data_IF_330820131071
#
_entry.id   IF_330820131071
#
_cell.length_a   1.000
_cell.length_b   1.000
_cell.length_c   1.000
_cell.angle_alpha   90.00
_cell.angle_beta   90.00
_cell.angle_gamma   90.00
#
_symmetry.space_group_name_H-M   'P 1'
#
loop_
_entity.id
_entity.type
_entity.pdbx_description
1 polymer ?
#
# COMPACT_ATOMS: atom_id res chain seq x y z
N UNK A 1 -6.30 -14.64 12.59
CA UNK A 1 -5.71 -13.93 14.04
C UNK A 1 -6.64 -12.91 13.69
N UNK A 2 -7.91 -13.14 13.82
CA UNK A 2 -8.89 -11.87 12.86
C UNK A 2 -9.66 -11.23 14.14
N UNK A 3 -9.87 -12.67 15.36
CA UNK A 3 -10.87 -11.98 16.61
C UNK A 3 -10.10 -11.52 17.77
N UNK A 4 -8.63 -12.18 17.83
CA UNK A 4 -8.09 -11.51 19.17
C UNK A 4 -7.60 -10.02 19.42
N UNK A 5 -7.32 -9.16 18.26
CA UNK A 5 -6.92 -7.74 18.42
C UNK A 5 -7.97 -7.00 18.95
N UNK A 6 -9.07 -7.89 18.61
CA UNK A 6 -10.45 -6.68 18.83
C UNK A 6 -10.73 -6.49 20.46
N UNK A 7 -10.72 -7.17 20.65
CA UNK A 7 -10.06 -7.26 22.28
C UNK A 7 -9.58 -6.99 23.23
N UNK A 8 -8.52 -6.24 22.92
CA UNK A 8 -6.53 -6.23 22.87
C UNK A 8 -7.02 -4.51 23.44
N UNK A 9 -7.48 -3.71 22.47
CA UNK A 9 -7.71 -2.30 22.64
C UNK A 9 -8.76 -1.71 22.71
N UNK A 10 -8.50 -1.20 23.79
CA UNK A 10 -9.72 -0.31 24.98
C UNK A 10 -10.72 0.72 23.89
N UNK A 11 -11.80 0.57 24.35
CA UNK A 11 -13.06 1.16 23.59
C UNK A 11 -12.90 2.26 23.03
N UNK A 12 -13.06 3.46 24.20
CA UNK A 12 -12.24 4.81 23.96
C UNK A 12 -10.77 5.03 23.13
N UNK A 13 -9.92 4.43 23.17
CA UNK A 13 -8.63 4.06 21.48
C UNK A 13 -9.39 3.95 20.62
N UNK A 14 -10.41 2.70 20.81
CA UNK A 14 -10.91 2.14 19.09
C UNK A 14 -11.80 3.05 18.83
N UNK A 15 -12.77 3.99 19.38
CA UNK A 15 -13.25 5.06 18.92
C UNK A 15 -12.47 6.46 18.50
N UNK A 16 -11.44 6.46 19.06
CA UNK A 16 -10.25 7.76 18.42
C UNK A 16 -9.93 7.30 16.98
N UNK A 17 -9.82 5.83 16.96
CA UNK A 17 -9.54 5.12 15.61
C UNK A 17 -10.45 5.38 14.64
N UNK A 18 -11.64 5.00 14.95
CA UNK A 18 -13.09 4.94 14.29
C UNK A 18 -13.20 6.52 13.84
N UNK A 19 -13.37 7.29 14.87
CA UNK A 19 -13.43 8.56 14.47
C UNK A 19 -12.79 9.47 13.47
N UNK A 20 -11.24 8.97 13.42
CA UNK A 20 -9.66 8.79 12.40
C UNK A 20 -10.93 8.56 10.92
N UNK A 21 -11.20 7.41 10.62
CA UNK A 21 -11.84 6.96 9.43
C UNK A 21 -13.10 7.50 9.02
N UNK A 22 -14.02 8.18 9.94
CA UNK A 22 -15.13 8.92 9.70
C UNK A 22 -15.11 9.92 9.16
N UNK A 23 -14.07 10.81 10.11
CA UNK A 23 -13.18 11.87 9.39
C UNK A 23 -12.50 12.30 8.01
N UNK A 24 -11.93 11.14 7.77
CA UNK A 24 -11.13 11.17 6.80
C UNK A 24 -12.02 10.71 5.44
N UNK A 25 -13.20 9.93 5.62
CA UNK A 25 -14.30 10.12 4.35
C UNK A 25 -15.43 11.21 4.08
N UNK A 26 -14.88 12.27 5.23
CA UNK A 26 -15.46 13.35 5.08
C UNK A 26 -14.84 14.43 4.06
N UNK A 27 -13.56 14.23 4.01
CA UNK A 27 -12.44 14.58 3.17
C UNK A 27 -12.68 14.22 1.57
N UNK A 28 -13.82 13.16 1.36
CA UNK A 28 -13.45 13.20 -0.11
C UNK A 28 -12.36 12.56 -0.98
N UNK A 29 -11.13 12.10 0.04
CA UNK A 29 -10.19 12.12 -0.52
C UNK A 29 -10.13 10.82 -1.57
N UNK A 30 -10.69 9.77 -1.28
CA UNK A 30 -10.55 8.78 -2.50
C UNK A 30 -10.94 9.98 -4.19
N UNK A 31 -12.12 11.06 -4.37
CA UNK A 31 -12.53 11.38 -5.57
C UNK A 31 -11.35 12.11 -5.86
N UNK A 32 -10.00 12.50 -5.46
CA UNK A 32 -8.88 12.84 -5.96
C UNK A 32 -7.94 11.84 -6.13
N UNK A 33 -8.17 10.34 -5.66
CA UNK A 33 -7.19 9.25 -6.36
C UNK A 33 -7.18 8.73 -7.74
N UNK A 34 -6.38 8.35 -8.27
CA UNK A 34 -6.26 7.73 -9.82
C UNK A 34 -7.14 6.70 -9.44
N UNK A 35 -8.04 6.54 -11.07
CA UNK A 35 -8.93 5.64 -11.24
C UNK A 35 -8.86 5.08 -12.51
N UNK A 36 -9.70 3.79 -12.84
CA UNK A 36 -9.54 2.93 -13.31
C UNK A 36 -9.14 3.66 -15.21
N UNK A 37 -8.59 3.56 -15.99
CA UNK A 37 -8.31 4.70 -17.30
C UNK A 37 -7.60 5.45 -16.95
N UNK A 38 -7.09 6.40 -15.87
CA UNK A 38 -6.01 6.76 -15.64
C UNK A 38 -4.69 6.46 -16.28
N UNK A 39 -3.74 7.20 -16.83
CA UNK A 39 -2.04 6.72 -16.64
C UNK A 39 -1.32 7.16 -15.18
N UNK A 40 -1.08 5.97 -15.17
CA UNK A 40 -0.17 5.74 -13.72
C UNK A 40 1.17 6.74 -14.13
N UNK A 41 1.30 7.98 -13.31
CA UNK A 41 2.43 8.63 -13.19
C UNK A 41 3.67 7.28 -13.04
N UNK A 42 4.84 7.83 -13.80
CA UNK A 42 5.86 6.74 -13.17
C UNK A 42 6.99 7.59 -12.27
N UNK A 43 7.30 6.01 -11.81
CA UNK A 43 8.15 6.26 -10.82
C UNK A 43 9.28 5.69 -10.56
N UNK A 44 10.40 6.06 -9.83
CA UNK A 44 11.76 5.29 -9.66
C UNK A 44 12.11 5.59 -8.10
N UNK A 45 11.94 4.48 -7.34
CA UNK A 45 12.01 4.36 -6.11
C UNK A 45 13.25 3.19 -5.20
N UNK A 46 13.74 3.41 -4.02
CA UNK A 46 14.65 2.44 -3.54
C UNK A 46 14.10 1.22 -3.01
N UNK A 47 14.55 0.20 -3.24
CA UNK A 47 14.25 -1.03 -2.49
C UNK A 47 14.81 -0.89 -0.92
N UNK A 48 14.26 -2.12 -0.56
CA UNK A 48 15.52 -2.38 1.12
C UNK A 48 16.81 -2.35 1.22
N UNK A 49 16.82 -2.27 -0.07
CA UNK A 49 18.57 -2.47 -0.41
C UNK A 49 19.47 -1.34 -1.30
N UNK A 50 18.93 -0.12 -0.87
CA UNK A 50 19.17 1.53 -1.68
C UNK A 50 18.98 1.20 -3.22
N UNK A 51 18.48 -0.20 -3.86
CA UNK A 51 18.75 -0.46 -5.60
C UNK A 51 17.59 0.28 -6.18
N UNK A 52 17.86 1.20 -7.09
CA UNK A 52 16.38 1.69 -7.53
C UNK A 52 15.81 0.93 -8.76
N UNK A 53 14.62 1.28 -8.47
CA UNK A 53 13.44 0.14 -9.06
C UNK A 53 12.65 1.20 -9.66
N UNK A 54 12.46 1.16 -11.49
CA UNK A 54 11.99 1.95 -12.10
C UNK A 54 10.41 1.04 -12.69
N UNK A 55 9.27 2.22 -12.35
CA UNK A 55 8.30 1.12 -12.70
C UNK A 55 8.09 1.31 -14.57
N UNK A 56 8.92 1.73 -15.00
CA UNK A 56 9.15 1.96 -16.60
C UNK A 56 9.37 0.45 -17.37
N UNK A 57 10.65 0.10 -16.05
CA UNK A 57 11.61 -1.08 -16.55
C UNK A 57 10.67 -2.27 -16.39
N UNK A 58 9.60 -2.37 -15.06
CA UNK A 58 8.29 -3.79 -14.93
C UNK A 58 7.59 -3.19 -15.67
N UNK A 59 7.01 -2.50 -16.17
CA UNK A 59 6.25 -2.47 -16.87
C UNK A 59 6.89 -2.86 -18.71
N UNK A 60 7.83 -2.73 -18.90
CA UNK A 60 8.48 -3.50 -19.91
C UNK A 60 8.60 -5.09 -19.96
N UNK A 61 8.21 -5.58 -18.63
CA UNK A 61 8.20 -7.28 -18.82
C UNK A 61 6.99 -7.96 -18.40
N UNK A 62 5.46 -6.73 -17.79
CA UNK A 62 4.56 -6.92 -18.20
C UNK A 62 3.87 -6.06 -17.37
N UNK A 63 2.53 -6.83 -17.03
CA UNK A 63 1.59 -5.88 -16.19
C UNK A 63 1.82 -5.83 -14.49
N UNK A 64 1.49 -4.69 -13.83
CA UNK A 64 2.54 -4.30 -12.75
C UNK A 64 1.05 -3.99 -11.78
N UNK A 65 1.19 -4.63 -10.55
CA UNK A 65 0.21 -4.45 -9.30
C UNK A 65 1.21 -3.46 -8.30
N UNK A 66 0.61 -2.06 -7.87
CA UNK A 66 0.87 -1.97 -7.35
C UNK A 66 0.44 -1.67 -6.22
N UNK A 67 1.13 -1.80 -4.62
CA UNK A 67 0.23 -1.86 -3.54
C UNK A 67 0.44 -0.66 -2.61
N UNK A 68 -0.48 0.08 -1.99
CA UNK A 68 0.29 0.78 -1.25
C UNK A 68 0.05 0.85 0.32
N UNK A 69 0.99 1.01 0.76
CA UNK A 69 0.43 0.28 2.34
C UNK A 69 0.89 1.13 3.40
N UNK A 70 0.60 1.20 4.68
CA UNK A 70 1.09 1.90 5.31
C UNK A 70 2.46 1.82 6.28
N UNK A 71 2.79 0.63 6.13
CA UNK A 71 4.14 0.82 6.93
C UNK A 71 3.66 -0.88 7.40
N UNK A 72 5.05 -1.61 7.53
CA UNK A 72 5.50 -2.51 8.47
C UNK A 72 4.72 -2.90 10.06
N UNK A 73 4.46 -1.79 10.49
CA UNK A 73 3.82 -2.09 11.65
C UNK A 73 2.22 -1.91 11.48
N UNK A 74 1.87 -2.13 10.75
CA UNK A 74 0.12 -2.10 10.51
C UNK A 74 0.18 -3.45 10.29
N UNK A 75 -0.77 -4.26 11.11
CA UNK A 75 -1.03 -5.91 11.24
C UNK A 75 -1.90 -6.33 9.70
N UNK A 76 -2.87 -5.17 9.51
CA UNK A 76 -3.63 -5.37 8.11
C UNK A 76 -2.89 -5.52 7.10
N UNK A 77 -1.75 -4.44 6.85
CA UNK A 77 -0.95 -4.49 5.96
C UNK A 77 0.05 -5.64 5.79
N UNK A 78 0.50 -6.11 6.50
CA UNK A 78 1.14 -7.41 6.72
C UNK A 78 0.48 -8.67 6.65
N UNK A 79 -0.67 -8.33 6.98
CA UNK A 79 -1.68 -9.42 6.15
C UNK A 79 -1.90 -9.44 5.14
N UNK A 80 -2.11 -8.48 4.22
CA UNK A 80 -2.17 -8.31 2.72
C UNK A 80 -0.61 -8.87 2.10
N UNK A 81 0.27 -7.94 2.83
CA UNK A 81 1.40 -8.80 1.90
C UNK A 81 1.99 -10.18 1.63
N UNK A 82 1.17 -10.38 2.51
CA UNK A 82 1.68 -11.99 3.48
C UNK A 82 0.54 -12.99 2.23
N UNK A 83 -0.60 -12.45 1.83
CA UNK A 83 -1.28 -12.86 1.69
C UNK A 83 -0.74 -12.85 -0.48
N UNK A 84 -0.51 -11.86 0.00
CA UNK A 84 -0.72 -11.07 -1.71
C UNK A 84 1.09 -12.17 -2.07
N UNK A 85 2.48 -12.92 -0.93
CA UNK A 85 3.24 -13.46 -1.49
C UNK A 85 2.91 -14.72 -1.55
N UNK A 86 1.58 -15.50 -1.26
CA UNK A 86 1.12 -16.62 -1.44
C UNK A 86 1.20 -17.06 -2.83
N UNK A 87 0.38 -15.94 -3.53
CA UNK A 87 -0.15 -16.17 -4.66
C UNK A 87 1.10 -15.28 -5.62
N UNK A 88 2.21 -15.12 -5.14
CA UNK A 88 2.93 -14.78 -6.00
C UNK A 88 3.38 -15.27 -7.08
N UNK A 89 3.71 -16.81 -7.35
CA UNK A 89 3.88 -17.51 -8.16
C UNK A 89 2.79 -17.42 -9.62
N UNK A 90 1.76 -17.57 -8.92
CA UNK A 90 0.25 -17.15 -9.97
C UNK A 90 0.50 -16.15 -10.58
N UNK A 91 0.37 -14.81 -10.00
CA UNK A 91 0.98 -13.45 -10.54
C UNK A 91 2.03 -13.62 -11.16
N UNK A 92 3.42 -14.13 -11.48
CA UNK A 92 4.68 -14.37 -12.23
C UNK A 92 3.95 -15.13 -13.32
N UNK A 93 3.51 -16.43 -13.19
CA UNK A 93 2.71 -16.82 -13.91
C UNK A 93 1.88 -16.46 -15.08
N UNK A 94 1.20 -14.97 -14.57
CA UNK A 94 0.61 -14.26 -15.55
C UNK A 94 1.37 -13.48 -16.08
N UNK A 95 2.40 -13.47 -16.42
CA UNK A 95 3.60 -12.27 -16.53
C UNK A 95 3.91 -10.85 -15.71
N UNK A 96 3.17 -10.89 -14.70
CA UNK A 96 2.98 -9.22 -13.93
C UNK A 96 3.97 -9.35 -13.30
N UNK A 97 4.06 -8.48 -12.91
CA UNK A 97 5.21 -7.83 -11.70
C UNK A 97 4.55 -7.38 -10.58
N UNK A 98 4.91 -7.47 -9.08
CA UNK A 98 4.43 -6.70 -8.19
C UNK A 98 5.03 -6.16 -6.81
N UNK A 99 4.77 -5.03 -6.54
CA UNK A 99 5.64 -4.06 -5.83
C UNK A 99 4.55 -3.39 -5.01
N UNK A 100 4.87 -3.42 -3.30
CA UNK A 100 4.42 -2.85 -2.67
C UNK A 100 5.17 -1.45 -2.20
N UNK A 101 4.44 -0.22 -1.80
CA UNK A 101 5.38 0.65 -1.80
C UNK A 101 4.51 1.52 -0.30
N UNK A 102 5.52 1.90 0.62
CA UNK A 102 5.41 2.68 2.02
C UNK A 102 5.93 3.92 2.01
N UNK A 103 5.91 4.78 2.86
CA UNK A 103 6.38 6.02 3.67
C UNK A 103 8.07 5.71 3.79
N UNK A 104 8.10 4.61 4.30
CA UNK A 104 8.87 4.03 4.97
C UNK A 104 10.35 3.98 4.33
N UNK A 105 11.51 4.31 5.61
CA UNK A 105 13.17 4.11 4.99
C UNK A 105 13.25 2.99 4.44
N UNK A 106 14.29 3.12 3.41
CA UNK A 106 14.95 1.32 2.98
C UNK A 106 14.62 0.74 3.96
N UNK A 107 15.65 0.90 5.11
CA UNK A 107 16.13 -0.12 5.84
C UNK A 107 14.77 -0.77 6.77
N UNK A 108 13.94 0.03 7.09
CA UNK A 108 12.55 -0.57 7.67
C UNK A 108 11.52 -0.90 6.27
N UNK A 109 11.55 -0.72 5.04
CA UNK A 109 11.47 -1.79 4.00
C UNK A 109 12.07 -3.48 3.89
N UNK A 110 13.39 -2.82 3.83
CA UNK A 110 13.82 -4.25 4.17
C UNK A 110 13.80 -5.16 5.46
N UNK A 111 13.39 -4.44 6.59
CA UNK A 111 12.98 -4.90 8.14
C UNK A 111 11.83 -5.65 7.77
N UNK A 112 10.53 -4.92 7.08
CA UNK A 112 8.99 -5.63 6.33
C UNK A 112 9.19 -7.08 5.40
N UNK A 113 10.49 -6.69 4.13
CA UNK A 113 10.61 -8.07 3.24
C UNK A 113 10.80 -9.13 4.30
N UNK A 114 12.06 -8.50 5.06
CA UNK A 114 12.67 -10.07 6.07
C UNK A 114 11.71 -10.72 6.58
N UNK A 115 11.36 -10.04 7.67
CA UNK A 115 10.13 -10.19 8.77
C UNK A 115 9.27 -11.30 8.01
N UNK A 116 8.53 -10.76 6.87
CA UNK A 116 7.40 -11.35 6.22
C UNK A 116 8.17 -12.06 5.04
N UNK A 117 9.14 -12.71 4.94
CA UNK A 117 9.87 -13.46 3.96
C UNK A 117 9.17 -12.99 2.42
N UNK A 118 9.12 -11.19 2.21
CA UNK A 118 8.74 -11.25 0.80
C UNK A 118 9.74 -11.93 -0.52
N UNK A 119 9.31 -11.81 -1.90
CA UNK A 119 9.72 -11.93 -2.53
C UNK A 119 9.95 -11.37 -4.08
N UNK A 120 9.16 -10.38 -3.32
CA UNK A 120 8.64 -9.10 -4.63
C UNK A 120 9.32 -7.89 -3.99
N UNK A 121 9.32 -6.74 -5.28
CA UNK A 121 9.87 -5.55 -4.43
C UNK A 121 8.85 -4.60 -3.47
N UNK A 122 9.49 -4.19 -2.41
CA UNK A 122 9.03 -3.75 -1.41
C UNK A 122 10.02 -2.31 -1.42
N UNK A 123 9.36 -0.85 -1.58
CA UNK A 123 9.96 0.49 -2.25
C UNK A 123 9.41 1.13 -1.14
N UNK A 124 10.46 2.00 -0.87
CA UNK A 124 10.19 3.26 -0.09
C UNK A 124 10.37 4.23 -0.94
N UNK A 125 8.97 5.04 -0.16
CA UNK A 125 8.71 6.26 -0.99
C UNK A 125 8.23 7.63 0.28
N UNK A 126 9.82 7.62 0.50
CA UNK A 126 10.25 8.82 1.71
C UNK A 126 9.73 10.05 1.46
N UNK A 127 8.49 10.73 2.18
CA UNK A 127 8.15 12.00 1.86
C UNK A 127 6.87 11.70 0.60
N UNK A 128 6.45 10.27 0.90
CA UNK A 128 5.25 10.27 -0.11
C UNK A 128 4.86 10.44 -1.42
N UNK A 129 5.97 11.18 -2.09
CA UNK A 129 6.00 11.92 -3.17
C UNK A 129 5.35 11.11 -4.38
N UNK A 130 5.65 9.64 -4.49
CA UNK A 130 4.72 8.69 -5.50
C UNK A 130 3.32 8.79 -4.78
N UNK A 131 3.12 8.26 -3.65
CA UNK A 131 1.53 8.36 -3.18
C UNK A 131 0.48 9.96 -3.22
N UNK A 132 1.17 10.95 -2.92
CA UNK A 132 0.86 11.72 -3.59
C UNK A 132 0.31 12.39 -4.99
N UNK A 133 0.97 11.71 -5.66
CA UNK A 133 0.86 11.76 -7.12
C UNK A 133 -0.56 10.91 -7.61
N UNK A 134 -0.66 9.81 -7.11
CA UNK A 134 -1.88 9.29 -6.53
C UNK A 134 -3.01 9.03 -5.88
N UNK A 135 -2.61 10.68 -5.39
CA UNK A 135 -3.50 11.39 -4.82
C UNK A 135 -4.43 10.63 -3.65
N UNK A 136 -3.49 9.53 -3.14
CA UNK A 136 -3.57 8.88 -1.59
C UNK A 136 -3.40 9.11 -0.59
N UNK A 137 -2.45 10.55 -0.32
CA UNK A 137 -1.84 11.03 1.00
C UNK A 137 -2.65 11.95 1.99
N UNK A 138 -2.71 11.52 3.07
CA UNK A 138 -3.46 12.53 4.34
C UNK A 138 -2.88 12.32 5.41
N UNK A 139 -3.04 14.10 6.33
CA UNK A 139 -2.09 13.77 7.19
C UNK A 139 -3.23 13.13 8.50
N UNK A 140 -2.50 12.64 9.67
CA UNK A 140 -3.09 12.13 10.59
C UNK A 140 -3.89 12.83 11.72
N UNK A 141 -4.52 12.91 12.05
CA UNK A 141 -4.95 13.85 13.13
C UNK A 141 -4.12 13.78 14.32
N UNK A 142 -4.34 15.23 15.40
CA UNK A 142 -3.08 15.31 16.46
C UNK A 142 -3.34 13.89 17.43
N UNK A 143 -4.83 14.09 17.57
CA UNK A 143 -5.57 12.50 18.88
C UNK A 143 -4.65 11.05 18.30
N UNK A 144 -5.11 10.54 16.82
CA UNK A 144 -4.41 9.49 16.45
C UNK A 144 -2.74 9.38 16.40
N UNK A 145 -2.40 10.63 16.27
CA UNK A 145 -0.87 10.69 16.50
C UNK A 145 -0.28 10.10 17.86
N UNK A 146 -0.98 10.97 18.85
CA UNK A 146 -1.11 10.73 20.25
C UNK A 146 -0.95 9.04 20.74
N UNK A 147 -1.85 8.56 20.02
CA UNK A 147 -2.23 7.15 20.38
C UNK A 147 -1.37 6.50 19.28
N UNK A 148 -1.16 6.50 18.07
CA UNK A 148 0.07 6.09 17.42
C UNK A 148 1.67 5.94 18.51
N UNK A 149 1.52 6.76 19.24
CA UNK A 149 2.56 7.06 19.90
C UNK A 149 2.94 6.03 21.13
N UNK A 150 1.91 6.02 21.80
CA UNK A 150 0.88 5.41 22.94
C UNK A 150 1.76 3.78 22.32
N UNK A 151 0.62 3.49 21.38
CA UNK A 151 1.13 1.98 20.55
C UNK A 151 2.86 1.34 20.63
N UNK A 152 3.32 2.64 20.39
CA UNK A 152 4.96 2.34 20.43
C UNK A 152 5.26 2.75 18.93
N UNK A 153 4.30 2.76 17.87
CA UNK A 153 4.86 3.43 16.35
C UNK A 153 5.11 5.17 16.33
N UNK A 154 6.30 5.00 16.08
CA UNK A 154 7.34 6.12 15.94
C UNK A 154 7.08 6.38 14.32
N UNK A 155 6.37 7.13 13.59
CA UNK A 155 6.04 7.66 12.01
C UNK A 155 7.27 8.44 11.39
N UNK A 156 8.01 9.67 13.02
CA UNK A 156 8.86 10.38 12.74
C UNK A 156 10.08 9.61 12.30
N UNK A 157 10.55 8.71 13.20
CA UNK A 157 11.45 7.57 13.23
C UNK A 157 11.08 6.77 11.71
N UNK A 158 10.19 5.90 12.03
CA UNK A 158 9.98 5.03 10.55
C UNK A 158 9.85 5.61 9.24
N UNK A 159 9.49 7.11 8.75
CA UNK A 159 9.24 7.72 7.90
C UNK A 159 10.74 8.77 7.35
N UNK A 160 11.01 8.64 8.35
CA UNK A 160 12.11 10.00 8.49
C UNK A 160 11.65 11.24 8.36
N UNK A 161 10.38 11.46 8.29
CA UNK A 161 9.58 12.43 8.39
C UNK A 161 9.02 13.26 9.44
N UNK A 162 9.02 14.45 9.86
CA UNK A 162 7.98 15.12 10.92
C UNK A 162 6.48 15.60 10.17
N UNK A 163 5.98 14.79 9.17
CA UNK A 163 4.74 15.47 8.57
C UNK A 163 3.85 14.68 8.84
N UNK A 164 3.82 13.12 9.53
CA UNK A 164 2.78 12.56 9.58
C UNK A 164 1.74 12.38 8.71
N UNK A 165 2.35 11.84 7.75
CA UNK A 165 1.90 11.43 6.23
C UNK A 165 1.77 10.54 5.97
N UNK A 166 0.74 9.59 5.92
CA UNK A 166 0.44 8.29 5.23
C UNK A 166 -0.73 7.77 4.15
N UNK A 167 0.07 6.83 3.19
CA UNK A 167 -0.88 6.95 1.97
C UNK A 167 -2.11 5.89 2.91
N UNK A 168 -3.75 5.98 1.84
CA UNK A 168 -4.49 5.04 1.83
C UNK A 168 -3.67 3.73 1.23
N UNK A 169 -4.15 3.06 1.90
CA UNK A 169 -3.94 1.49 1.62
C UNK A 169 -4.54 1.21 0.22
N UNK A 170 -4.41 0.93 -1.30
CA UNK A 170 -4.68 1.07 -1.86
C UNK A 170 -4.02 0.27 -3.28
N UNK A 171 -4.47 -0.93 -3.88
CA UNK A 171 -4.60 -1.94 -4.87
C UNK A 171 -4.48 -1.33 -6.28
N UNK A 172 -3.57 -1.16 -6.74
CA UNK A 172 -3.95 -1.08 -8.67
C UNK A 172 -3.44 -2.15 -9.47
N UNK A 173 -3.88 -1.98 -10.32
CA UNK A 173 -3.26 -3.27 -11.68
C UNK A 173 -3.24 -2.33 -12.73
N UNK A 174 -2.02 -2.55 -13.40
CA UNK A 174 -1.92 -1.43 -14.60
C UNK A 174 -1.23 -2.07 -15.78
N UNK A 175 -2.07 -2.01 -16.94
CA UNK A 175 -1.86 -2.80 -17.92
C UNK A 175 0.07 -2.34 -18.41
N UNK A 176 0.47 -2.75 -19.37
CA UNK A 176 1.27 -2.92 -20.27
C UNK A 176 2.08 -1.46 -20.30
N UNK A 177 1.08 -1.11 -21.14
CA UNK A 177 0.78 0.44 -21.81
C UNK A 177 0.69 1.77 -20.95
N UNK A 178 0.84 1.62 -19.26
CA UNK A 178 0.51 1.99 -17.99
C UNK A 178 -0.29 2.42 -17.77
N UNK A 179 -2.00 1.96 -18.37
CA UNK A 179 -2.90 2.22 -18.37
C UNK A 179 -3.39 1.04 -16.67
N UNK A 180 -4.70 2.19 -15.98
CA UNK A 180 -5.28 1.66 -14.61
C UNK A 180 -6.09 0.65 -15.24
N UNK A 181 -6.17 -0.39 -15.15
CA UNK A 181 -7.02 -1.58 -15.63
C UNK A 181 -8.40 -1.73 -13.69
N UNK A 182 -7.38 -1.73 -12.99
CA UNK A 182 -8.09 -2.05 -11.59
C UNK A 182 -7.98 -1.11 -10.83
N UNK A 183 -8.72 -0.84 -9.66
CA UNK A 183 -8.14 0.00 -8.11
C UNK A 183 -9.21 -0.59 -7.46
N UNK A 184 -8.94 -1.00 -6.45
CA UNK A 184 -9.02 -0.98 -4.55
C UNK A 184 -8.79 -0.28 -4.10
N UNK A 185 -9.68 1.12 -3.06
CA UNK A 185 -9.38 1.99 -2.66
C UNK A 185 -10.67 1.93 -1.88
N UNK A 186 -9.92 2.00 0.07
CA UNK A 186 -11.28 2.56 0.62
C UNK A 186 -10.35 3.44 2.12
N UNK A 187 -11.16 4.32 2.38
CA UNK A 187 -10.45 5.01 3.43
C UNK A 187 -10.24 4.44 5.02
N UNK A 188 -10.79 3.17 4.86
CA UNK A 188 -10.82 2.50 5.84
C UNK A 188 -9.38 1.80 6.03
N UNK A 189 -8.91 1.56 6.10
CA UNK A 189 -7.49 1.05 6.51
C UNK A 189 -6.91 -0.35 6.64
N UNK A 190 -8.17 -1.10 7.19
CA UNK A 190 -8.69 -2.59 7.36
C UNK A 190 -8.67 -3.11 6.73
N UNK A 191 -9.77 -2.36 5.50
CA UNK A 191 -10.41 -3.53 3.81
C UNK A 191 -9.20 -3.26 3.22
N UNK A 192 -9.14 -4.44 1.94
CA UNK A 192 -8.62 -4.68 1.00
C UNK A 192 -8.55 -5.18 0.09
N UNK A 193 -8.16 -5.21 -1.02
CA UNK A 193 -8.50 -5.75 -2.28
C UNK A 193 -8.16 -7.11 -2.06
N UNK A 194 -9.17 -8.03 -2.75
CA UNK A 194 -9.35 -9.61 -2.36
C UNK A 194 -7.85 -10.08 -3.63
N UNK A 195 -7.21 -11.07 -3.19
CA UNK A 195 -5.88 -11.06 -4.33
C UNK A 195 -7.01 -11.95 -5.43
N UNK A 196 -7.52 -12.68 -5.14
CA UNK A 196 -8.80 -13.14 -6.31
C UNK A 196 -8.63 -12.69 -7.58
N UNK A 197 -9.47 -11.39 -6.74
CA UNK A 197 -10.07 -9.86 -7.97
C UNK A 197 -8.77 -9.38 -9.09
N UNK A 198 -7.62 -9.40 -8.28
CA UNK A 198 -6.00 -8.97 -9.16
C UNK A 198 -6.00 -9.75 -9.75
N UNK A 199 -5.75 -11.33 -9.69
CA UNK A 199 -5.61 -12.76 -10.86
C UNK A 199 -6.32 -12.64 -11.93
N UNK A 200 -7.87 -12.86 -11.35
CA UNK A 200 -9.12 -12.33 -12.37
C UNK A 200 -8.79 -11.15 -13.52
N UNK A 201 -8.69 -10.09 -12.98
CA UNK A 201 -8.20 -8.73 -13.61
C UNK A 201 -6.97 -9.35 -14.36
N UNK A 202 -5.83 -10.10 -14.21
CA UNK A 202 -4.74 -10.08 -14.80
C UNK A 202 -5.18 -11.18 -16.18
N UNK A 203 -5.63 -12.20 -15.76
CA UNK A 203 -6.21 -13.33 -16.65
C UNK A 203 -7.11 -12.05 -17.94
N UNK A 204 -7.52 -11.57 -17.78
CA UNK A 204 -8.23 -10.89 -18.54
C UNK A 204 -7.77 -10.04 -19.62
N UNK A 205 -6.44 -10.31 -19.25
CA UNK A 205 -5.76 -9.22 -20.34
C UNK A 205 -4.76 -10.82 -21.60
N UNK A 206 -4.99 -12.21 -21.17
CA UNK A 206 -4.74 -13.06 -21.76
C UNK A 206 -6.02 -13.32 -22.84
N UNK A 207 -7.34 -13.37 -22.06
CA UNK A 207 -8.55 -13.64 -22.71
C UNK A 207 -9.04 -12.87 -23.77
N UNK A 208 -8.07 -11.30 -23.99
CA UNK A 208 -8.65 -10.48 -24.92
C UNK A 208 -7.98 -10.60 -26.07
N UNK A 209 -6.42 -11.40 -26.24
CA UNK A 209 -5.80 -11.63 -27.56
C UNK A 209 -6.51 -12.66 -28.71
#
# INVERSE_FOLDING_TARGET
>A
MSAGSKEKVPPEKRKVMEDAIENLRKTHITDHALKVGDKMPPFELPDGNKKMVSSKTLLKKGPLIVVFYRGGWCPYCNLQLHDLQKYLPQIKGLGAELVAISPQTPDNSLSTAQKDKLSFYVLSDVGSKVGKKFGLVYKLPKKLQGLYKEFGIDLEKSNATRKWELPLAATYVIKQDGRISYVFLDVDYKKRAETKDLIDELKSFHDAK
#
